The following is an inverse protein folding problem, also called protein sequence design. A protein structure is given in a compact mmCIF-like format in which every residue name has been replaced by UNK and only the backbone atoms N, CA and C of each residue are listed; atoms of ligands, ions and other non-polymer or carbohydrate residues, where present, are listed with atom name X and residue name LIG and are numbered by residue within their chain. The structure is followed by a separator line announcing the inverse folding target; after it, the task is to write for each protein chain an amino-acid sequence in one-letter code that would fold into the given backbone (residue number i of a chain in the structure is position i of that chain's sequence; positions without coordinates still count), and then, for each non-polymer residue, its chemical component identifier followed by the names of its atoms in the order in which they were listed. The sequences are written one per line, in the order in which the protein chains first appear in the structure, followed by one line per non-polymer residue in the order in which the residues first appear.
data_IF_094228803060
#
_entry.id   IF_094228803060
#
_cell.length_a   1.000
_cell.length_b   1.000
_cell.length_c   1.000
_cell.angle_alpha   90.00
_cell.angle_beta   90.00
_cell.angle_gamma   90.00
#
_symmetry.space_group_name_H-M   'P 1'
#
loop_
_entity.id
_entity.type
_entity.pdbx_description
1 polymer ?
#
# COMPACT_ATOMS: atom_id res chain seq x y z
N UNK A 1 4.63 21.03 -26.04
CA UNK A 1 3.72 20.30 -25.30
C UNK A 1 4.01 19.10 -24.83
N UNK A 2 5.19 19.05 -23.46
CA UNK A 2 5.34 17.46 -23.39
C UNK A 2 4.09 17.07 -22.02
N UNK A 3 3.00 16.59 -22.06
CA UNK A 3 2.52 16.11 -21.11
C UNK A 3 3.09 15.31 -20.19
N UNK A 4 3.25 15.96 -19.11
CA UNK A 4 3.75 15.27 -17.60
C UNK A 4 3.41 13.87 -17.47
N UNK A 5 4.48 12.92 -18.03
CA UNK A 5 3.75 11.29 -17.56
C UNK A 5 3.52 11.32 -16.66
N UNK A 6 2.51 11.13 -16.05
CA UNK A 6 1.96 11.15 -14.66
C UNK A 6 2.37 10.04 -13.75
N UNK A 7 3.48 10.33 -12.52
CA UNK A 7 3.45 9.04 -12.02
C UNK A 7 2.75 8.34 -11.29
N UNK A 8 2.60 6.79 -11.54
CA UNK A 8 1.64 6.46 -11.37
C UNK A 8 1.52 5.96 -9.68
N UNK A 9 0.34 6.26 -9.38
CA UNK A 9 0.15 6.02 -8.23
C UNK A 9 0.06 5.00 -7.60
N UNK A 10 1.42 4.20 -7.07
CA UNK A 10 1.70 2.88 -6.27
C UNK A 10 0.48 3.01 -5.30
N UNK A 11 -0.34 3.07 -4.87
CA UNK A 11 -1.25 3.07 -3.87
C UNK A 11 -1.44 1.36 -3.32
N UNK A 12 -1.40 1.10 -2.38
CA UNK A 12 -1.35 -0.36 -1.99
C UNK A 12 -3.19 -0.88 -1.63
N UNK A 13 -3.82 -1.94 -2.36
CA UNK A 13 -5.18 -1.96 -2.32
C UNK A 13 -5.15 -3.09 -1.30
N UNK A 14 -5.96 -2.15 -0.12
CA UNK A 14 -5.85 -3.72 0.84
C UNK A 14 -7.26 -4.63 1.13
N UNK A 15 -7.24 -5.36 0.44
CA UNK A 15 -8.41 -6.46 0.36
C UNK A 15 -9.21 -6.86 1.25
N UNK A 16 -10.10 -7.86 1.52
CA UNK A 16 -11.13 -8.13 2.83
C UNK A 16 -10.23 -8.86 3.64
N UNK A 17 -9.22 -10.05 2.70
CA UNK A 17 -8.33 -10.72 3.71
C UNK A 17 -7.35 -9.95 4.67
N UNK A 18 -6.95 -8.79 4.25
CA UNK A 18 -5.59 -8.00 5.46
C UNK A 18 -7.38 -7.35 6.29
N UNK A 19 -8.17 -6.53 5.72
CA UNK A 19 -8.97 -5.63 6.49
C UNK A 19 -9.48 -6.84 7.63
N UNK A 20 -9.58 -7.91 7.32
CA UNK A 20 -10.54 -8.99 8.34
C UNK A 20 -9.44 -9.37 9.85
N UNK A 21 -7.90 -9.48 8.91
CA UNK A 21 -6.76 -9.54 9.64
C UNK A 21 -6.45 -8.72 10.50
N UNK A 22 -6.83 -7.72 10.40
CA UNK A 22 -6.55 -6.33 10.83
C UNK A 22 -7.80 -5.77 12.29
N UNK A 23 -8.86 -6.43 11.78
CA UNK A 23 -9.87 -6.22 12.40
C UNK A 23 -10.46 -4.48 12.01
N UNK A 24 -10.05 -4.33 10.98
CA UNK A 24 -10.46 -2.89 10.66
C UNK A 24 -11.99 -2.62 10.88
N UNK A 25 -12.25 -1.26 11.04
CA UNK A 25 -13.64 -0.75 11.50
C UNK A 25 -13.18 0.38 10.81
N UNK A 26 -14.42 0.54 9.69
CA UNK A 26 -14.37 1.88 8.54
C UNK A 26 -15.94 2.71 9.05
N UNK A 27 -15.54 3.34 9.81
CA UNK A 27 -16.65 4.52 10.13
C UNK A 27 -16.54 5.71 9.06
N UNK A 28 -18.12 5.08 7.83
CA UNK A 28 -18.14 5.86 6.64
C UNK A 28 -18.45 7.85 7.30
N UNK A 29 -19.44 7.61 8.43
CA UNK A 29 -19.76 8.60 8.59
C UNK A 29 -18.91 9.69 9.15
N UNK A 30 -17.78 9.20 9.97
CA UNK A 30 -16.78 9.79 10.13
C UNK A 30 -15.39 10.24 9.78
N UNK A 31 -15.94 9.23 8.52
CA UNK A 31 -14.25 9.02 7.53
C UNK A 31 -13.57 9.04 8.38
N UNK A 32 -12.91 7.78 9.24
CA UNK A 32 -12.26 7.11 9.77
C UNK A 32 -11.91 5.38 9.78
N UNK A 33 -10.97 5.55 9.70
CA UNK A 33 -10.43 4.17 9.95
C UNK A 33 -9.88 3.52 11.01
N UNK A 34 -10.40 2.50 11.70
CA UNK A 34 -9.40 1.84 13.16
C UNK A 34 -8.72 0.57 12.48
N UNK A 35 -7.38 0.14 12.76
CA UNK A 35 -6.97 -0.64 13.00
C UNK A 35 -6.52 -1.54 14.04
N UNK A 36 -6.87 -2.85 14.38
CA UNK A 36 -6.25 -3.54 15.47
C UNK A 36 -4.83 -4.51 14.94
N UNK A 37 -3.87 -4.08 15.88
CA UNK A 37 -2.70 -4.26 15.84
C UNK A 37 -1.92 -5.17 16.83
N UNK A 38 -1.86 -6.53 17.12
CA UNK A 38 -1.32 -6.75 18.33
C UNK A 38 -1.97 -6.22 19.48
N UNK A 39 -3.51 -6.21 19.44
CA UNK A 39 -4.33 -5.28 20.65
C UNK A 39 -4.44 -3.89 20.82
N UNK A 40 -3.36 -3.14 19.98
CA UNK A 40 -3.42 -1.73 19.43
C UNK A 40 -4.01 -1.48 18.56
N UNK A 41 -5.12 -0.20 19.00
CA UNK A 41 -5.43 0.04 18.04
C UNK A 41 -4.90 1.45 17.44
N UNK A 42 -5.31 1.38 15.56
CA UNK A 42 -4.88 2.58 15.30
C UNK A 42 -6.05 3.17 14.14
N UNK A 43 -6.25 4.72 14.51
CA UNK A 43 -7.02 5.52 13.83
C UNK A 43 -6.60 6.34 13.03
N UNK A 44 -7.07 6.52 12.09
CA UNK A 44 -6.71 6.94 10.80
C UNK A 44 -7.64 7.86 9.93
N UNK A 45 -7.52 9.25 9.85
CA UNK A 45 -8.43 10.21 9.30
C UNK A 45 -8.19 10.19 7.73
N UNK A 46 -9.59 9.55 6.66
CA UNK A 46 -9.17 9.71 5.63
C UNK A 46 -9.69 10.95 4.97
N UNK A 47 -9.60 11.77 5.17
CA UNK A 47 -9.59 13.46 5.07
C UNK A 47 -8.33 13.89 5.07
N UNK A 48 -7.45 13.98 6.15
CA UNK A 48 -6.09 13.77 6.47
C UNK A 48 -4.74 13.13 5.14
N UNK A 49 -5.21 11.82 5.51
CA UNK A 49 -4.66 10.55 4.98
C UNK A 49 -4.53 11.17 3.46
N UNK A 50 -5.47 11.93 2.74
CA UNK A 50 -5.96 12.12 1.08
C UNK A 50 -5.36 13.56 0.91
N UNK A 51 -4.87 14.43 1.99
CA UNK A 51 -4.46 15.65 1.52
C UNK A 51 -3.02 15.64 1.46
N UNK A 52 -2.36 14.59 1.51
CA UNK A 52 -0.90 14.01 0.72
C UNK A 52 -0.56 13.58 0.08
N UNK A 53 -0.32 14.28 -1.08
CA UNK A 53 -0.06 13.46 -2.70
C UNK A 53 0.87 12.43 -1.82
N UNK A 54 1.12 11.97 -2.39
CA UNK A 54 2.04 10.47 -1.35
C UNK A 54 3.73 10.84 -2.56
N UNK A 55 4.83 11.50 -1.30
CA UNK A 55 6.14 12.09 -2.19
C UNK A 55 6.65 10.29 -2.44
N UNK A 56 6.90 10.92 -4.05
CA UNK A 56 7.39 9.42 -5.04
C UNK A 56 8.36 9.71 -4.22
N UNK A 57 9.34 10.30 -3.74
CA UNK A 57 10.79 10.34 -3.19
C UNK A 57 10.66 9.04 -2.72
N UNK A 58 10.01 8.53 -1.79
CA UNK A 58 10.00 7.35 -1.04
C UNK A 58 9.00 5.97 -1.55
N UNK A 59 9.07 5.92 -2.55
CA UNK A 59 8.29 4.75 -3.09
C UNK A 59 9.23 3.81 -3.46
N UNK A 60 9.37 2.84 -2.50
CA UNK A 60 10.35 1.69 -2.29
C UNK A 60 9.20 0.28 -3.20
N UNK A 61 9.16 -0.11 -4.36
CA UNK A 61 8.68 -1.37 -5.15
C UNK A 61 9.37 -2.20 -4.46
N UNK A 62 8.73 -3.08 -4.49
CA UNK A 62 9.32 -4.82 -3.98
C UNK A 62 8.45 -5.52 -4.96
N UNK A 63 9.24 -5.75 -6.04
CA UNK A 63 8.70 -6.96 -7.31
C UNK A 63 9.04 -8.06 -6.82
N UNK A 64 7.97 -8.56 -6.15
CA UNK A 64 8.80 -10.03 -5.74
C UNK A 64 8.44 -11.17 -7.06
N UNK A 65 7.46 -10.76 -7.80
CA UNK A 65 7.40 -11.48 -9.17
C UNK A 65 9.43 -11.39 -9.87
N UNK A 66 9.83 -9.63 -10.07
CA UNK A 66 11.13 -9.82 -10.51
C UNK A 66 12.21 -10.66 -9.33
N UNK A 67 11.89 -10.96 -8.16
CA UNK A 67 12.68 -10.92 -7.71
C UNK A 67 12.99 -13.01 -7.52
N UNK A 68 11.69 -13.24 -7.81
CA UNK A 68 11.54 -14.65 -8.13
C UNK A 68 11.98 -15.36 -9.75
N UNK A 69 11.80 -14.63 -10.32
CA UNK A 69 12.35 -14.43 -11.64
C UNK A 69 13.47 -14.41 -11.58
N UNK A 70 14.46 -13.51 -10.65
CA UNK A 70 16.14 -13.41 -10.83
C UNK A 70 16.69 -14.62 -10.42
N UNK A 71 16.08 -14.89 -9.12
CA UNK A 71 16.51 -16.36 -8.27
C UNK A 71 16.27 -17.30 -8.90
N UNK A 72 15.09 -17.44 -9.61
CA UNK A 72 15.55 -18.71 -10.80
C UNK A 72 16.46 -18.84 -12.51
N UNK A 73 16.31 -17.50 -12.82
CA UNK A 73 17.61 -17.37 -13.67
C UNK A 73 18.85 -17.61 -13.22
N UNK A 74 19.17 -17.36 -11.48
CA UNK A 74 20.74 -17.73 -11.59
C UNK A 74 21.01 -18.78 -10.98
N UNK A 75 19.86 -19.74 -10.64
CA UNK A 75 19.73 -20.98 -10.29
C UNK A 75 19.74 -22.14 -11.54
N UNK A 76 19.28 -21.18 -13.03
CA UNK A 76 19.19 -22.30 -14.04
C UNK A 76 20.75 -22.08 -14.72
N UNK A 77 21.40 -21.45 -14.53
CA UNK A 77 23.00 -20.94 -14.78
C UNK A 77 23.98 -21.63 -14.37
N UNK A 78 23.43 -22.53 -13.03
CA UNK A 78 24.64 -23.24 -12.28
C UNK A 78 24.43 -24.87 -12.76
#
# INVERSE_FOLDING_TARGET
MTEPKSAGSSGVLLGRPFLRTSKTIIDVFDGTICLDYHGEKYTFNIYEAMKKPMDVENLHSVDVIASLVQEYLEEELL
#
